data_IF_039108024836
#
_entry.id   IF_039108024836
#
_cell.length_a   1.000
_cell.length_b   1.000
_cell.length_c   1.000
_cell.angle_alpha   90.00
_cell.angle_beta   90.00
_cell.angle_gamma   90.00
#
_symmetry.space_group_name_H-M   'P 1'
#
loop_
_entity.id
_entity.type
_entity.pdbx_description
1 polymer ?
#
# COMPACT_ATOMS: atom_id res chain seq x y z
N UNK A 1 19.96 -7.34 -11.92
CA UNK A 1 20.21 -6.17 -10.73
C UNK A 1 19.97 -6.42 -9.53
N UNK A 2 20.99 -6.46 -8.39
CA UNK A 2 20.75 -6.97 -6.67
C UNK A 2 19.60 -6.50 -5.98
N UNK A 3 18.86 -7.49 -5.10
CA UNK A 3 18.13 -6.29 -4.03
C UNK A 3 18.71 -5.75 -3.61
N UNK A 4 19.88 -5.34 -3.50
CA UNK A 4 20.29 -4.03 -2.50
C UNK A 4 20.49 -2.57 -3.19
N UNK A 5 20.91 -3.17 -4.72
CA UNK A 5 20.84 -1.84 -6.00
C UNK A 5 19.06 -1.54 -6.00
N UNK A 6 18.55 -2.31 -6.40
CA UNK A 6 17.20 -2.26 -6.24
C UNK A 6 16.28 -0.62 -5.04
N UNK A 7 16.51 -1.47 -4.01
CA UNK A 7 16.21 -1.16 -2.72
C UNK A 7 16.92 0.50 -2.18
N UNK A 8 18.49 0.76 -3.15
CA UNK A 8 18.90 2.18 -2.88
C UNK A 8 17.87 2.98 -4.26
N UNK A 9 17.85 1.90 -5.23
CA UNK A 9 17.20 2.98 -6.62
C UNK A 9 15.93 3.67 -6.73
N UNK A 10 15.48 3.05 -5.50
CA UNK A 10 14.05 2.90 -5.22
C UNK A 10 13.18 3.65 -4.16
N UNK A 11 14.92 3.93 -2.66
CA UNK A 11 14.71 4.12 -1.28
C UNK A 11 14.04 3.25 -0.45
N UNK A 12 13.77 1.99 -1.04
CA UNK A 12 13.13 0.95 -0.30
C UNK A 12 13.97 0.31 0.71
N UNK A 13 13.64 -0.58 1.52
CA UNK A 13 14.46 -1.34 2.17
C UNK A 13 14.24 -2.99 1.68
N UNK A 14 15.48 -3.50 1.88
CA UNK A 14 16.01 -4.73 2.10
C UNK A 14 14.69 -5.61 1.85
N UNK A 15 14.33 -5.78 2.83
CA UNK A 15 12.60 -6.51 3.12
C UNK A 15 11.80 -6.58 2.20
N UNK A 16 11.47 -5.45 2.01
CA UNK A 16 9.88 -4.78 1.05
C UNK A 16 10.81 -5.48 -0.37
N UNK A 17 12.11 -5.08 -1.05
CA UNK A 17 12.48 -5.27 -2.18
C UNK A 17 12.02 -6.73 -2.32
N UNK A 18 12.75 -7.62 -1.41
CA UNK A 18 12.52 -9.29 -1.27
C UNK A 18 11.52 -9.93 -1.42
N UNK A 19 10.19 -8.79 -1.10
CA UNK A 19 8.87 -9.30 -0.56
C UNK A 19 8.62 -9.01 -1.87
N UNK A 20 9.04 -8.43 -2.45
CA UNK A 20 8.39 -7.79 -3.86
C UNK A 20 8.86 -8.47 -5.03
N UNK A 21 9.87 -8.80 -4.70
CA UNK A 21 10.76 -9.68 -6.00
C UNK A 21 9.94 -11.41 -6.08
N UNK A 22 9.32 -11.71 -4.58
CA UNK A 22 9.33 -13.51 -4.58
C UNK A 22 7.57 -13.49 -4.90
N UNK A 23 7.22 -12.10 -4.66
CA UNK A 23 5.70 -12.59 -5.16
C UNK A 23 5.68 -13.09 -6.42
N UNK A 24 4.14 -13.60 -6.59
CA UNK A 24 4.27 -14.34 -7.54
C UNK A 24 3.06 -13.44 -8.60
N UNK A 25 1.81 -12.83 -7.58
CA UNK A 25 1.13 -11.94 -7.78
C UNK A 25 1.07 -10.75 -6.99
N UNK A 26 0.28 -9.44 -7.43
CA UNK A 26 -0.29 -8.73 -6.77
C UNK A 26 -1.08 -8.94 -5.18
N UNK A 27 -1.89 -10.26 -5.29
CA UNK A 27 -2.43 -10.44 -4.56
C UNK A 27 -1.78 -11.02 -2.75
N UNK A 28 -0.78 -12.02 -3.34
CA UNK A 28 0.39 -11.98 -2.29
C UNK A 28 0.57 -10.91 -1.55
N UNK A 29 1.23 -9.84 -2.18
CA UNK A 29 1.45 -8.56 -1.66
C UNK A 29 0.25 -7.63 -0.93
N UNK A 30 -1.12 -7.69 -1.24
CA UNK A 30 -2.09 -7.54 -0.34
C UNK A 30 -2.90 -8.36 0.05
N UNK A 31 -2.55 -9.45 0.66
CA UNK A 31 -3.10 -10.83 1.74
C UNK A 31 -3.40 -9.43 2.83
N UNK A 32 -2.37 -9.48 3.60
CA UNK A 32 -2.12 -8.71 4.69
C UNK A 32 -2.70 -7.80 5.16
N UNK A 33 -3.42 -6.65 3.72
CA UNK A 33 -3.61 -5.04 4.05
C UNK A 33 -5.21 -5.65 3.95
N UNK A 34 -5.68 -6.97 3.43
CA UNK A 34 -7.28 -7.28 2.93
C UNK A 34 -8.27 -7.50 4.33
N UNK A 35 -7.74 -8.38 4.95
CA UNK A 35 -8.20 -8.64 5.85
C UNK A 35 -7.59 -7.66 7.19
N UNK A 36 -7.31 -7.01 7.29
CA UNK A 36 -7.55 -5.80 8.85
C UNK A 36 -8.52 -5.16 8.31
N UNK A 37 -9.17 -5.70 9.31
CA UNK A 37 -11.02 -4.94 10.03
C UNK A 37 -10.09 -3.79 10.86
N UNK A 38 -10.71 -2.35 10.34
CA UNK A 38 -10.88 -0.97 10.71
C UNK A 38 -11.96 -0.38 11.73
N UNK A 39 -11.58 0.37 12.30
CA UNK A 39 -12.57 1.41 12.85
C UNK A 39 -13.31 2.24 11.72
N UNK A 40 -12.65 2.43 10.81
CA UNK A 40 -12.63 2.79 9.70
C UNK A 40 -13.79 2.69 8.53
N UNK A 41 -14.15 0.90 8.99
CA UNK A 41 -14.89 0.17 7.59
C UNK A 41 -16.04 0.64 7.60
N UNK A 42 -16.68 0.91 8.98
CA UNK A 42 -18.02 1.68 8.77
C UNK A 42 -18.03 3.22 8.42
N UNK A 43 -17.39 3.67 7.81
CA UNK A 43 -17.22 4.87 7.30
C UNK A 43 -16.46 5.14 6.38
N UNK A 44 -16.03 4.11 5.64
CA UNK A 44 -15.49 3.94 4.28
C UNK A 44 -16.04 4.36 3.38
N UNK A 45 -17.70 3.88 3.12
CA UNK A 45 -18.71 4.21 2.07
C UNK A 45 -18.91 6.31 2.00
N UNK A 46 -18.91 6.81 3.20
CA UNK A 46 -18.71 7.99 3.15
C UNK A 46 -17.32 8.59 2.94
N UNK A 47 -15.92 8.30 3.34
CA UNK A 47 -14.80 8.54 2.48
C UNK A 47 -14.53 8.48 1.26
N UNK A 48 -14.78 7.19 0.50
CA UNK A 48 -14.94 7.30 -0.95
C UNK A 48 -15.86 8.03 -1.11
N UNK A 49 -17.10 8.54 -0.82
CA UNK A 49 -18.13 9.74 -1.57
C UNK A 49 -17.22 10.76 -1.65
N UNK A 50 -16.63 10.99 -0.29
CA UNK A 50 -16.13 12.40 -0.08
C UNK A 50 -14.60 12.86 -1.11
N UNK A 51 -13.64 11.66 -1.22
CA UNK A 51 -12.66 11.65 -2.30
C UNK A 51 -12.92 11.46 -3.40
N UNK A 52 -13.78 11.31 -3.68
CA UNK A 52 -14.30 11.18 -5.32
C UNK A 52 -15.33 12.25 -5.66
N UNK A 53 -15.71 13.32 -4.51
CA UNK A 53 -15.75 14.14 -5.04
C UNK A 53 -14.95 15.65 -4.71
N UNK A 54 -13.62 14.84 -4.86
CA UNK A 54 -12.47 15.99 -4.85
C UNK A 54 -11.80 16.57 -3.80
N UNK A 55 -12.43 16.00 -2.34
CA UNK A 55 -11.76 16.60 -1.33
C UNK A 55 -10.23 15.92 -0.81
N UNK A 56 -9.44 15.83 -1.39
CA UNK A 56 -8.52 14.70 -1.11
C UNK A 56 -7.32 15.63 -0.27
N UNK A 57 -7.58 16.74 0.64
CA UNK A 57 -7.24 17.39 1.07
C UNK A 57 -6.20 17.45 2.46
N UNK A 58 -5.00 17.32 2.40
CA UNK A 58 -3.96 16.88 3.05
C UNK A 58 -3.36 18.40 3.68
N UNK A 59 -4.03 18.80 4.34
CA UNK A 59 -3.43 20.30 5.20
C UNK A 59 -2.42 19.99 6.14
N UNK A 60 -1.43 19.78 5.91
CA UNK A 60 -0.09 19.85 6.36
C UNK A 60 1.21 19.94 5.78
#
# INVERSE_FOLDING_TARGET
MSISAIGRKLSLNRRTVRRFVRATDVEELLANARFRTSLLDEFKPYLHERFNAGCTDRRT
#
